data_IF_163980690064
#
_entry.id   IF_163980690064
#
_cell.length_a   1.000
_cell.length_b   1.000
_cell.length_c   1.000
_cell.angle_alpha   90.00
_cell.angle_beta   90.00
_cell.angle_gamma   90.00
#
_symmetry.space_group_name_H-M   'P 1'
#
loop_
_entity.id
_entity.type
_entity.pdbx_description
1 polymer ?
#
# COMPACT_ATOMS: atom_id res chain seq x y z
N UNK A 1 -22.58 -6.11 -14.45
CA UNK A 1 -21.82 -7.37 -13.83
C UNK A 1 -20.61 -7.25 -13.38
N UNK A 2 -20.68 -8.22 -12.00
CA UNK A 2 -19.69 -7.85 -11.35
C UNK A 2 -17.88 -8.51 -11.90
N UNK A 3 -17.56 -7.90 -11.54
CA UNK A 3 -15.54 -7.97 -12.02
C UNK A 3 -15.15 -8.46 -10.84
N UNK A 4 -13.92 -9.87 -11.18
CA UNK A 4 -13.47 -10.58 -9.85
C UNK A 4 -12.08 -9.20 -10.11
N UNK A 5 -11.55 -9.29 -8.57
CA UNK A 5 -10.55 -8.16 -8.87
C UNK A 5 -9.63 -9.39 -7.52
N UNK A 6 -8.34 -8.80 -8.25
CA UNK A 6 -7.44 -9.59 -7.43
C UNK A 6 -6.55 -9.13 -6.38
N UNK A 7 -6.86 -9.75 -5.39
CA UNK A 7 -6.13 -9.12 -4.05
C UNK A 7 -5.18 -9.71 -3.61
N UNK A 8 -3.87 -9.47 -3.18
CA UNK A 8 -2.91 -10.09 -2.75
C UNK A 8 -2.56 -10.09 -1.21
N UNK A 9 -3.05 -11.15 -0.41
CA UNK A 9 -2.89 -11.07 1.03
C UNK A 9 -2.07 -10.55 1.80
N UNK A 10 -2.21 -9.73 2.95
CA UNK A 10 -0.92 -9.07 2.87
C UNK A 10 -0.55 -9.74 4.33
N UNK A 11 -1.02 -11.15 4.61
CA UNK A 11 -0.32 -12.12 5.53
C UNK A 11 0.42 -13.03 4.93
N UNK A 12 -0.27 -13.69 4.02
CA UNK A 12 0.45 -14.84 3.41
C UNK A 12 0.78 -14.72 1.72
N UNK A 13 0.77 -13.78 1.40
CA UNK A 13 1.02 -13.04 -0.38
C UNK A 13 0.20 -13.85 -1.78
N UNK A 14 -0.50 -14.69 -0.77
CA UNK A 14 -1.18 -15.24 -1.89
C UNK A 14 -2.37 -14.53 -2.75
N UNK A 15 -2.52 -14.39 -4.01
CA UNK A 15 -3.48 -14.06 -4.94
C UNK A 15 -4.17 -14.28 -4.76
N UNK A 16 -5.45 -13.70 -4.65
CA UNK A 16 -6.85 -14.22 -4.14
C UNK A 16 -7.75 -13.08 -5.44
N UNK A 17 -9.09 -13.88 -5.70
CA UNK A 17 -10.14 -13.39 -6.78
C UNK A 17 -10.84 -12.77 -5.74
N UNK A 18 -11.55 -11.92 -5.94
CA UNK A 18 -13.06 -11.08 -5.14
C UNK A 18 -13.64 -10.45 -5.75
N UNK A 19 -14.72 -10.86 -6.05
CA UNK A 19 -15.52 -10.33 -6.75
C UNK A 19 -15.92 -8.56 -6.33
N UNK A 20 -15.85 -7.91 -7.29
CA UNK A 20 -15.87 -6.06 -7.02
C UNK A 20 -16.79 -5.91 -5.76
N UNK A 21 -18.18 -6.24 -5.98
CA UNK A 21 -18.83 -6.00 -5.17
C UNK A 21 -18.89 -6.07 -3.47
N UNK A 22 -17.96 -7.42 -3.25
CA UNK A 22 -17.78 -7.84 -2.04
C UNK A 22 -16.39 -7.28 -1.55
N UNK A 23 -15.67 -6.59 -1.81
CA UNK A 23 -14.79 -6.11 -1.38
C UNK A 23 -14.55 -5.37 0.11
N UNK A 24 -16.13 -4.90 0.15
CA UNK A 24 -16.48 -4.28 1.79
C UNK A 24 -17.23 -5.05 2.66
N UNK A 25 -17.05 -6.57 2.24
CA UNK A 25 -17.62 -7.57 3.34
C UNK A 25 -16.70 -8.06 3.67
N UNK A 26 -15.62 -7.56 4.27
CA UNK A 26 -14.85 -8.50 4.51
C UNK A 26 -14.38 -9.75 4.16
N UNK A 27 -13.70 -9.95 2.89
CA UNK A 27 -13.36 -11.16 2.22
C UNK A 27 -12.08 -11.19 3.15
N UNK A 28 -12.13 -12.89 3.16
CA UNK A 28 -10.99 -14.03 3.74
C UNK A 28 -9.95 -14.78 2.30
N UNK A 29 -9.06 -14.64 3.51
CA UNK A 29 -7.35 -15.41 1.99
C UNK A 29 -8.32 -16.93 2.19
N UNK A 30 -8.25 -17.04 0.54
CA UNK A 30 -8.48 -18.50 0.23
C UNK A 30 -7.44 -19.84 0.47
N UNK A 31 -6.40 -19.04 1.08
CA UNK A 31 -5.09 -19.68 1.80
C UNK A 31 -4.88 -19.66 2.90
N UNK A 32 -5.14 -19.12 3.81
CA UNK A 32 -4.60 -18.67 5.29
C UNK A 32 -5.62 -18.18 5.67
N UNK A 33 -6.80 -18.10 5.31
CA UNK A 33 -8.25 -18.13 5.99
C UNK A 33 -8.13 -16.39 6.87
N UNK A 34 -7.09 -15.98 6.95
CA UNK A 34 -7.10 -14.04 7.67
C UNK A 34 -7.94 -13.52 6.72
N UNK A 35 -8.26 -12.20 6.87
CA UNK A 35 -8.62 -11.42 6.55
C UNK A 35 -7.77 -10.22 5.51
N UNK A 36 -7.97 -10.14 4.22
CA UNK A 36 -7.40 -9.61 3.53
C UNK A 36 -7.34 -8.10 3.27
N UNK A 37 -8.84 -7.47 4.27
CA UNK A 37 -8.40 -5.60 4.50
C UNK A 37 -8.46 -6.03 6.04
N UNK A 38 -7.55 -5.56 6.62
CA UNK A 38 -6.90 -5.21 8.17
C UNK A 38 -7.53 -3.77 8.63
N UNK A 39 -7.46 -2.44 7.55
CA UNK A 39 -7.07 -1.48 8.37
C UNK A 39 -5.75 -0.67 8.29
N UNK A 40 -4.96 -1.40 8.20
CA UNK A 40 -3.68 -1.19 8.72
C UNK A 40 -2.62 -1.60 7.40
N UNK A 41 -1.75 -0.73 7.17
CA UNK A 41 -0.41 -0.81 6.07
C UNK A 41 0.14 -2.27 5.93
N UNK A 42 0.41 -2.76 5.11
CA UNK A 42 1.13 -3.77 4.76
C UNK A 42 2.71 -3.48 4.76
N UNK A 43 3.45 -4.22 5.58
CA UNK A 43 4.94 -4.14 5.97
C UNK A 43 5.81 -4.87 4.66
N UNK A 44 6.35 -4.18 3.08
CA UNK A 44 6.92 -5.26 2.37
C UNK A 44 8.15 -5.16 2.48
N UNK A 45 8.73 -5.94 1.39
CA UNK A 45 10.20 -6.14 2.00
C UNK A 45 10.59 -6.71 0.38
N UNK A 46 12.15 -6.70 0.24
CA UNK A 46 12.44 -7.01 -1.34
C UNK A 46 11.75 -8.17 -1.79
N UNK A 47 11.18 -9.10 -1.50
CA UNK A 47 10.44 -10.40 -1.91
C UNK A 47 9.31 -10.09 -2.20
N UNK A 48 8.33 -9.20 -1.29
CA UNK A 48 6.94 -9.42 -2.04
C UNK A 48 6.87 -7.91 -2.43
N UNK A 49 7.35 -6.70 -2.82
CA UNK A 49 7.42 -5.44 -3.06
C UNK A 49 6.88 -5.56 -4.77
N UNK A 50 7.26 -6.29 -5.56
CA UNK A 50 6.78 -6.25 -6.67
C UNK A 50 5.55 -6.93 -6.78
N UNK A 51 5.35 -8.29 -6.13
CA UNK A 51 4.32 -8.82 -6.63
C UNK A 51 2.60 -7.96 -5.58
N UNK A 52 3.03 -6.91 -4.50
CA UNK A 52 1.98 -6.30 -4.11
C UNK A 52 1.31 -5.09 -4.99
N UNK A 53 2.35 -4.52 -5.49
CA UNK A 53 2.30 -3.36 -6.64
C UNK A 53 1.87 -4.02 -8.07
N UNK A 54 1.89 -5.26 -8.37
CA UNK A 54 1.89 -5.82 -9.55
C UNK A 54 0.12 -6.30 -9.89
N UNK A 55 0.24 -7.14 -8.62
CA UNK A 55 -0.88 -7.95 -8.78
C UNK A 55 -2.12 -8.03 -8.13
N UNK A 56 -2.02 -6.73 -7.57
CA UNK A 56 -3.35 -6.28 -6.93
C UNK A 56 -4.17 -5.17 -7.61
N UNK A 57 -5.69 -5.70 -7.95
CA UNK A 57 -6.00 -5.03 -9.19
C UNK A 57 -6.67 -3.36 -8.57
N UNK A 58 -6.51 -3.50 -7.03
CA UNK A 58 -6.94 -2.56 -6.73
C UNK A 58 -5.50 -0.96 -6.36
N UNK A 59 -5.44 0.08 -6.75
CA UNK A 59 -3.96 0.70 -6.04
C UNK A 59 -3.25 0.34 -5.52
N UNK A 60 -2.13 0.49 -4.77
CA UNK A 60 -1.47 0.26 -3.69
C UNK A 60 -0.78 1.72 -3.85
N UNK A 61 -0.57 1.82 -2.37
CA UNK A 61 0.34 3.42 -1.74
C UNK A 61 1.00 3.03 -1.11
N UNK A 62 2.67 3.02 -1.27
CA UNK A 62 3.45 2.97 -0.81
C UNK A 62 4.53 3.53 0.26
N UNK A 63 4.34 3.98 1.19
CA UNK A 63 5.23 5.08 2.20
C UNK A 63 6.84 4.17 2.06
N UNK A 64 7.85 5.07 1.44
CA UNK A 64 8.87 4.91 1.63
C UNK A 64 9.72 5.34 2.51
N UNK A 65 9.99 4.57 3.43
CA UNK A 65 10.55 5.37 4.60
C UNK A 65 11.32 4.77 5.76
N UNK A 66 12.15 5.50 6.48
CA UNK A 66 13.65 4.64 7.38
C UNK A 66 13.15 4.57 8.88
N UNK A 67 13.99 3.63 9.58
CA UNK A 67 13.63 4.19 10.98
C UNK A 67 14.06 5.00 12.11
N UNK A 68 15.53 5.74 10.98
CA UNK A 68 15.89 7.02 11.65
C UNK A 68 15.44 8.41 11.47
N UNK A 69 13.94 8.19 10.36
CA UNK A 69 13.73 9.46 9.62
C UNK A 69 12.86 9.84 10.67
N UNK A 70 13.26 11.26 11.31
CA UNK A 70 11.77 11.86 12.14
C UNK A 70 10.62 12.21 11.27
N UNK A 71 11.15 12.81 9.92
CA UNK A 71 9.22 12.88 9.82
C UNK A 71 8.86 11.61 9.26
N UNK A 72 9.48 10.58 8.77
CA UNK A 72 8.81 9.30 8.46
C UNK A 72 8.37 8.72 9.96
N UNK A 73 8.38 8.66 11.20
CA UNK A 73 7.88 8.54 12.35
C UNK A 73 7.02 9.39 12.91
N UNK A 74 6.87 10.60 12.70
CA UNK A 74 5.88 11.75 12.85
C UNK A 74 4.83 11.24 11.78
N UNK A 75 4.77 10.62 11.11
CA UNK A 75 4.05 10.55 9.48
C UNK A 75 3.23 8.94 10.00
N UNK A 76 3.90 8.33 10.51
CA UNK A 76 3.53 6.66 10.56
C UNK A 76 2.36 6.45 11.52
N UNK A 77 1.59 7.53 12.32
CA UNK A 77 0.00 7.14 12.97
C UNK A 77 -1.26 7.99 12.06
N UNK A 78 -0.24 8.90 10.80
CA UNK A 78 -1.37 9.17 9.90
C UNK A 78 -1.48 8.48 8.86
N UNK A 79 -0.91 7.41 8.73
CA UNK A 79 -0.76 6.63 7.79
C UNK A 79 -1.74 5.38 7.90
N UNK A 80 -1.29 4.97 9.37
CA UNK A 80 -2.24 3.95 9.66
C UNK A 80 -3.73 4.35 9.83
N UNK A 81 -4.10 5.74 10.02
CA UNK A 81 -5.48 6.15 10.17
C UNK A 81 -6.13 6.44 8.54
N UNK A 82 -5.21 6.82 7.77
CA UNK A 82 -5.57 6.58 6.05
C UNK A 82 -5.69 5.48 5.74
N UNK A 83 -4.81 4.83 6.08
CA UNK A 83 -5.37 2.34 5.90
C UNK A 83 -6.84 2.59 5.77
N UNK A 84 -7.19 3.01 7.30
CA UNK A 84 -8.76 2.31 7.95
C UNK A 84 -9.48 3.41 6.86
N UNK A 85 -9.44 4.51 6.32
CA UNK A 85 -10.54 5.26 5.18
C UNK A 85 -10.55 5.11 4.15
N UNK A 86 -9.02 4.63 3.50
CA UNK A 86 -8.83 4.19 2.15
C UNK A 86 -9.09 2.75 1.87
N UNK A 87 -9.25 1.62 2.25
CA UNK A 87 -9.10 0.12 2.59
C UNK A 87 -10.74 0.86 2.70
N UNK A 88 -11.22 -0.82 1.68
CA UNK A 88 -10.85 -1.63 0.73
C UNK A 88 -10.42 -0.87 -0.86
N UNK A 89 -10.34 0.14 -1.27
CA UNK A 89 -10.50 0.40 -2.39
C UNK A 89 -9.58 0.82 -2.68
N UNK A 90 -8.27 1.22 -1.68
CA UNK A 90 -6.55 0.93 -2.20
C UNK A 90 -6.17 0.18 -0.69
N UNK A 91 -5.01 -0.38 -1.50
CA UNK A 91 -3.73 -1.43 -0.40
C UNK A 91 -2.69 0.12 0.38
N UNK A 92 -2.93 0.35 1.28
CA UNK A 92 -1.58 0.85 1.89
C UNK A 92 -0.52 -0.09 2.65
N UNK A 93 0.80 -0.31 2.05
CA UNK A 93 1.73 -0.59 2.35
C UNK A 93 2.83 0.09 2.83
N UNK A 94 3.99 -0.15 3.11
CA UNK A 94 5.47 0.72 3.64
C UNK A 94 6.26 -0.32 3.25
N UNK A 95 7.73 0.70 3.50
CA UNK A 95 8.60 0.01 2.77
C UNK A 95 9.79 0.62 3.07
N UNK A 96 10.42 0.02 3.91
CA UNK A 96 11.78 0.28 5.17
C UNK A 96 13.04 0.29 4.08
N UNK A 97 13.05 1.25 3.80
CA UNK A 97 14.41 1.56 2.30
C UNK A 97 15.46 1.29 2.63
N UNK A 98 15.98 1.36 4.28
CA UNK A 98 17.03 0.43 4.71
C UNK A 98 17.25 -0.55 4.92
N UNK A 99 16.10 -1.40 4.96
CA UNK A 99 16.44 -2.93 4.48
C UNK A 99 16.42 -3.27 3.29
N UNK A 100 15.32 -2.51 2.65
CA UNK A 100 15.65 -2.76 1.15
C UNK A 100 16.49 -1.48 0.02
N UNK A 101 17.42 -1.28 0.25
CA UNK A 101 17.98 -0.30 0.04
C UNK A 101 17.78 -0.11 -1.72
N UNK A 102 18.03 -1.21 -2.45
CA UNK A 102 18.11 -1.39 -4.20
C UNK A 102 16.59 -0.78 -4.46
N UNK A 103 15.38 -1.33 -3.74
CA UNK A 103 13.96 -1.14 -4.30
C UNK A 103 14.11 0.83 -4.28
N UNK A 104 14.28 1.00 -3.30
CA UNK A 104 14.38 2.60 -2.90
C UNK A 104 15.40 3.23 -4.15
N UNK A 105 16.44 3.09 -4.20
CA UNK A 105 17.24 3.02 -5.57
C UNK A 105 16.44 3.40 -7.08
N UNK A 106 16.47 1.85 -7.15
CA UNK A 106 15.41 1.58 -8.28
C UNK A 106 14.40 2.93 -8.58
N UNK A 107 13.95 2.85 -7.70
CA UNK A 107 12.63 4.01 -7.54
C UNK A 107 12.69 5.44 -7.59
N UNK A 108 14.07 5.47 -7.72
CA UNK A 108 14.30 6.96 -7.27
C UNK A 108 13.99 7.56 -6.28
N UNK A 109 14.08 7.01 -5.04
CA UNK A 109 13.45 7.77 -4.12
C UNK A 109 14.66 8.47 -3.39
N UNK A 110 14.58 9.85 -3.46
CA UNK A 110 15.61 10.42 -3.10
C UNK A 110 15.51 10.97 -1.80
N UNK A 111 14.44 10.86 -1.50
CA UNK A 111 13.83 11.84 0.15
C UNK A 111 13.08 11.08 0.74
N UNK A 112 12.97 10.49 1.99
CA UNK A 112 12.16 10.32 2.83
C UNK A 112 11.33 11.05 3.95
N UNK A 113 9.92 10.77 4.19
CA UNK A 113 8.85 9.95 3.47
C UNK A 113 9.19 10.28 2.32
N UNK A 114 8.75 9.37 1.45
CA UNK A 114 7.73 9.51 -0.47
C UNK A 114 6.94 8.66 -0.36
N UNK A 115 5.92 9.18 -0.82
CA UNK A 115 4.39 8.36 -1.48
C UNK A 115 4.93 8.41 -2.46
N UNK A 116 4.23 6.96 -2.77
CA UNK A 116 3.96 6.65 -4.62
C UNK A 116 3.08 5.65 -4.35
N UNK A 117 2.19 6.01 -5.34
CA UNK A 117 1.03 5.39 -5.99
C UNK A 117 1.18 4.26 -6.96
N UNK A 118 0.59 3.17 -6.90
CA UNK A 118 1.05 2.24 -8.37
C UNK A 118 -0.18 1.16 -8.25
N UNK A 119 -0.30 1.19 -10.10
CA UNK A 119 -1.17 -0.20 -9.93
C UNK A 119 -0.63 -0.78 -11.26
N UNK A 120 -1.05 -2.20 -11.32
CA UNK A 120 -0.35 -2.77 -12.43
C UNK A 120 1.05 -2.87 -12.17
N UNK A 121 1.72 -2.41 -11.38
CA UNK A 121 3.14 -2.53 -11.44
C UNK A 121 3.86 -1.01 -12.12
N UNK A 122 3.03 0.01 -12.06
CA UNK A 122 2.94 1.13 -12.93
C UNK A 122 3.02 2.58 -11.30
N UNK A 123 4.03 3.24 -11.58
CA UNK A 123 3.87 4.75 -10.77
C UNK A 123 2.40 5.36 -11.02
N UNK A 124 1.44 5.62 -10.55
CA UNK A 124 0.30 6.49 -11.22
C UNK A 124 1.16 8.08 -10.82
N UNK A 125 1.43 8.12 -9.61
CA UNK A 125 2.06 9.00 -8.83
C UNK A 125 2.99 9.78 -7.72
N UNK A 126 3.57 10.38 -7.05
CA UNK A 126 4.60 10.66 -6.60
C UNK A 126 4.37 11.99 -5.48
N UNK A 127 4.29 11.65 -3.90
CA UNK A 127 4.48 12.71 -3.39
C UNK A 127 5.72 12.66 -2.23
N UNK A 128 6.52 13.85 -2.55
CA UNK A 128 7.72 13.61 -0.95
C UNK A 128 7.43 14.45 0.10
N UNK A 129 7.42 13.89 1.54
CA UNK A 129 7.67 14.93 2.61
C UNK A 129 5.77 14.26 3.17
N UNK A 130 6.09 14.59 4.19
CA UNK A 130 5.30 14.22 5.67
C UNK A 130 3.98 15.06 5.04
N UNK A 131 2.97 13.63 5.57
CA UNK A 131 1.44 14.79 5.35
C UNK A 131 0.69 14.42 6.47
N UNK A 132 -0.44 15.43 7.13
CA UNK A 132 -1.33 14.36 8.03
C UNK A 132 -2.15 13.57 7.14
N UNK A 133 -3.00 13.29 8.25
CA UNK A 133 -4.22 11.72 7.73
C UNK A 133 -4.92 12.03 6.15
N UNK A 134 -5.43 13.37 6.49
CA UNK A 134 -6.41 14.32 5.75
C UNK A 134 -5.96 14.60 4.55
N UNK A 135 -4.59 15.15 4.48
CA UNK A 135 -3.87 15.04 3.12
C UNK A 135 -3.28 13.70 2.44
N UNK A 136 -2.93 13.03 3.04
CA UNK A 136 -2.77 11.32 2.20
C UNK A 136 -3.60 10.81 1.75
N UNK A 137 -5.52 10.81 2.87
CA UNK A 137 -6.33 10.55 1.83
C UNK A 137 -6.79 11.24 0.89
N UNK A 138 -7.30 12.97 1.03
CA UNK A 138 -7.24 13.29 0.09
C UNK A 138 -6.29 13.08 -1.48
N UNK A 139 -5.03 13.53 -1.06
CA UNK A 139 -3.98 13.42 -2.46
C UNK A 139 -4.36 12.00 -3.09
N UNK A 140 -4.26 10.50 -1.95
CA UNK A 140 -4.47 9.14 -3.33
C UNK A 140 -6.06 9.38 -3.67
N UNK A 141 -6.55 9.85 -3.27
CA UNK A 141 -8.18 10.00 -3.75
C UNK A 141 -7.71 10.72 -5.14
N UNK A 142 -7.39 11.86 -4.99
CA UNK A 142 -7.17 12.78 -6.42
C UNK A 142 -6.33 11.99 -7.17
N UNK A 143 -5.81 11.26 -6.76
CA UNK A 143 -4.86 9.96 -8.34
C UNK A 143 -5.69 8.97 -8.20
N UNK A 144 -6.82 8.70 -7.93
CA UNK A 144 -7.23 7.34 -8.24
C UNK A 144 -8.74 7.70 -8.86
#
# INVERSE_FOLDING_TARGET
MSHALHIVCPHCNAVNRVPSGKLGEQPTCGKCKQNLFTAHPVELDANNFMLHISRNDIPVLVDFWAPWCGPCRMMAPAFVQAAAQLEPQLRLAKLNTEEAQELGARHNIRSIPTLALFKGGRELARQAGAMDTGGIVRWARSKT
#
